data_IF_619267283163
#
_entry.id   IF_619267283163
#
_cell.length_a   1.000
_cell.length_b   1.000
_cell.length_c   1.000
_cell.angle_alpha   90.00
_cell.angle_beta   90.00
_cell.angle_gamma   90.00
#
_symmetry.space_group_name_H-M   'P 1'
#
loop_
_entity.id
_entity.type
_entity.pdbx_description
1 polymer ?
#
# COMPACT_ATOMS: atom_id res chain seq x y z
N UNK A 1 -24.14 11.39 9.20
CA UNK A 1 -22.81 11.40 8.80
C UNK A 1 -21.42 11.56 9.97
N UNK A 2 -21.63 12.81 10.63
CA UNK A 2 -20.57 13.30 11.79
C UNK A 2 -20.98 12.15 12.85
N UNK A 3 -22.21 12.07 13.62
CA UNK A 3 -22.55 11.03 14.12
C UNK A 3 -22.44 9.64 14.42
N UNK A 4 -22.14 9.20 13.26
CA UNK A 4 -21.85 7.82 12.59
C UNK A 4 -20.17 7.97 12.36
N UNK A 5 -19.39 8.64 12.15
CA UNK A 5 -18.32 9.21 12.31
C UNK A 5 -17.38 8.56 13.59
N UNK A 6 -18.57 9.34 14.11
CA UNK A 6 -18.33 9.50 15.93
C UNK A 6 -18.13 8.12 16.25
N UNK A 7 -18.68 7.52 15.97
CA UNK A 7 -19.38 6.12 16.60
C UNK A 7 -18.54 5.33 15.96
N UNK A 8 -17.58 4.84 14.69
CA UNK A 8 -16.89 4.07 14.41
C UNK A 8 -15.89 4.25 14.77
N UNK A 9 -15.06 5.86 15.13
CA UNK A 9 -14.09 6.06 15.52
C UNK A 9 -13.56 5.41 16.84
N UNK A 10 -14.62 4.76 17.80
CA UNK A 10 -14.32 4.00 19.11
C UNK A 10 -14.56 2.07 18.59
N UNK A 11 -14.30 2.04 17.46
CA UNK A 11 -14.51 0.35 16.76
C UNK A 11 -13.05 0.10 15.89
N UNK A 12 -13.12 -0.83 15.83
CA UNK A 12 -12.33 -1.77 14.96
C UNK A 12 -12.94 -2.56 13.68
N UNK A 13 -12.08 -2.49 12.85
CA UNK A 13 -12.62 -3.22 11.62
C UNK A 13 -13.09 -4.36 12.04
N UNK A 14 -13.88 -5.24 12.19
CA UNK A 14 -14.95 -6.39 12.04
C UNK A 14 -14.32 -7.21 10.92
N UNK A 15 -14.13 -8.65 11.37
CA UNK A 15 -14.45 -9.44 9.75
C UNK A 15 -15.44 -9.91 9.02
N UNK A 16 -15.80 -9.70 8.15
CA UNK A 16 -16.95 -10.00 7.16
C UNK A 16 -16.54 -11.16 6.06
N UNK A 17 -17.51 -11.83 6.08
CA UNK A 17 -17.20 -12.85 5.08
C UNK A 17 -17.96 -12.21 4.04
N UNK A 18 -16.78 -11.42 2.96
CA UNK A 18 -17.01 -10.86 1.75
C UNK A 18 -16.89 -12.52 0.75
N UNK A 19 -17.49 -12.47 -0.51
CA UNK A 19 -17.35 -13.57 -1.32
C UNK A 19 -15.81 -13.43 -2.27
N UNK A 20 -15.30 -12.45 -1.47
CA UNK A 20 -13.84 -12.34 -2.32
C UNK A 20 -12.35 -12.43 -1.16
N UNK A 21 -12.31 -12.53 0.44
CA UNK A 21 -11.39 -12.79 1.39
C UNK A 21 -10.87 -11.55 1.17
N UNK A 22 -11.40 -10.63 1.04
CA UNK A 22 -10.64 -8.98 1.49
C UNK A 22 -11.30 -8.69 2.92
N UNK A 23 -10.35 -7.83 3.23
CA UNK A 23 -11.00 -6.75 4.38
C UNK A 23 -12.60 -7.16 4.81
N UNK A 24 -13.48 -7.54 6.29
CA UNK A 24 -15.00 -6.75 6.27
C UNK A 24 -14.52 -5.42 6.07
N UNK A 25 -15.67 -4.76 5.64
CA UNK A 25 -15.46 -3.38 4.99
C UNK A 25 -14.68 -2.18 5.79
N UNK A 26 -14.12 -1.75 5.24
CA UNK A 26 -13.43 -0.52 5.78
C UNK A 26 -14.84 0.57 6.15
N UNK A 27 -15.18 0.87 8.07
CA UNK A 27 -15.91 1.35 8.09
C UNK A 27 -16.33 2.62 8.15
N UNK A 28 -15.58 3.82 7.67
CA UNK A 28 -15.51 5.00 7.20
C UNK A 28 -15.91 4.90 5.45
N UNK A 29 -15.31 4.18 4.94
CA UNK A 29 -15.08 3.75 3.50
C UNK A 29 -16.90 3.38 3.15
N UNK A 30 -17.48 2.38 3.96
CA UNK A 30 -18.71 2.41 3.78
C UNK A 30 -19.74 3.51 3.87
N UNK A 31 -19.81 4.17 4.89
CA UNK A 31 -20.06 5.45 4.80
C UNK A 31 -19.97 6.79 3.56
N UNK A 32 -18.76 6.21 3.41
CA UNK A 32 -18.78 7.78 1.91
C UNK A 32 -18.59 7.47 0.93
N UNK A 33 -18.77 6.19 0.80
CA UNK A 33 -18.29 5.50 -0.61
C UNK A 33 -19.68 5.70 -1.57
N UNK A 34 -20.54 5.97 -1.59
CA UNK A 34 -21.70 5.80 -2.03
C UNK A 34 -21.48 7.69 -2.64
N UNK A 35 -21.00 8.54 -1.82
CA UNK A 35 -20.77 10.08 -2.30
C UNK A 35 -20.02 10.06 -2.73
N UNK A 36 -18.77 9.30 -2.73
CA UNK A 36 -17.06 9.74 -3.11
C UNK A 36 -17.40 9.49 -4.76
N UNK A 37 -17.61 8.58 -5.38
CA UNK A 37 -18.15 8.16 -6.39
C UNK A 37 -18.89 9.29 -7.22
N UNK A 38 -19.49 10.36 -6.56
CA UNK A 38 -20.57 11.37 -7.66
C UNK A 38 -19.45 12.10 -7.47
N UNK A 39 -19.79 13.16 -8.95
CA UNK A 39 -19.29 14.36 -8.99
C UNK A 39 -19.01 15.49 -7.82
N UNK A 40 -20.05 15.51 -7.46
CA UNK A 40 -19.77 16.40 -6.39
C UNK A 40 -19.13 16.14 -5.07
N UNK A 41 -19.18 14.11 -4.79
CA UNK A 41 -17.83 13.71 -3.66
C UNK A 41 -16.47 14.05 -4.39
N UNK A 42 -16.54 13.58 -5.78
CA UNK A 42 -15.21 14.24 -6.05
C UNK A 42 -14.63 15.51 -6.19
N UNK A 43 -15.74 16.43 -6.35
CA UNK A 43 -15.11 17.94 -5.74
C UNK A 43 -14.90 18.17 -4.04
N UNK A 44 -15.65 17.31 -3.37
CA UNK A 44 -15.28 17.06 -2.11
C UNK A 44 -13.77 16.58 -1.28
N UNK A 45 -14.02 15.20 -1.73
CA UNK A 45 -13.09 14.78 -1.43
C UNK A 45 -11.26 14.65 -2.53
N UNK A 46 -11.29 15.84 -3.49
CA UNK A 46 -10.26 16.29 -3.96
C UNK A 46 -10.04 17.88 -3.04
N UNK A 47 -10.46 18.34 -2.10
CA UNK A 47 -10.32 19.31 -1.79
C UNK A 47 -9.37 19.36 -0.53
N UNK A 48 -8.38 20.17 -0.56
CA UNK A 48 -7.10 19.68 0.36
C UNK A 48 -7.57 20.35 1.82
N UNK A 49 -9.02 21.12 2.27
CA UNK A 49 -8.94 21.50 3.77
C UNK A 49 -9.97 20.69 4.29
N UNK A 50 -10.27 19.73 2.91
CA UNK A 50 -11.19 18.55 3.65
C UNK A 50 -10.92 16.98 3.90
N UNK A 51 -9.45 16.70 2.86
CA UNK A 51 -8.62 15.97 3.69
C UNK A 51 -7.59 16.60 4.65
N UNK A 52 -7.73 17.64 4.92
CA UNK A 52 -7.35 18.43 6.55
C UNK A 52 -7.83 17.71 7.61
N UNK A 53 -9.33 17.83 7.96
CA UNK A 53 -9.74 17.35 8.20
C UNK A 53 -9.94 15.70 8.37
N UNK A 54 -10.29 15.19 7.43
CA UNK A 54 -10.42 13.79 7.53
C UNK A 54 -9.05 13.29 7.96
N UNK A 55 -7.89 13.78 8.08
CA UNK A 55 -6.85 13.41 8.70
C UNK A 55 -6.88 13.55 9.94
N UNK A 56 -7.39 14.18 10.49
CA UNK A 56 -7.41 14.43 12.32
C UNK A 56 -8.43 13.80 12.68
N UNK A 57 -9.45 13.17 11.94
CA UNK A 57 -10.29 11.61 12.36
C UNK A 57 -9.60 10.82 12.17
N UNK A 58 -9.30 10.37 11.06
CA UNK A 58 -7.92 9.55 11.00
C UNK A 58 -6.94 9.37 12.48
N UNK A 59 -6.44 10.64 12.72
CA UNK A 59 -5.40 10.65 13.66
C UNK A 59 -6.45 9.90 15.00
N UNK A 60 -7.41 10.16 15.48
CA UNK A 60 -7.73 9.68 16.36
C UNK A 60 -8.47 8.01 16.69
N UNK A 61 -8.94 7.97 15.22
CA UNK A 61 -8.71 6.68 15.23
C UNK A 61 -7.92 5.46 15.29
N UNK A 62 -6.82 6.18 14.44
CA UNK A 62 -5.72 5.26 14.75
C UNK A 62 -5.19 4.96 16.52
N UNK A 63 -5.16 6.51 16.95
CA UNK A 63 -4.96 5.91 18.78
C UNK A 63 -5.96 4.77 19.01
N UNK A 64 -7.64 5.05 18.86
CA UNK A 64 -8.11 3.80 19.36
C UNK A 64 -7.58 2.58 18.81
N UNK A 65 -7.01 2.48 17.16
CA UNK A 65 -6.92 1.11 16.70
C UNK A 65 -5.37 0.75 16.93
N UNK A 66 -4.62 1.78 17.84
CA UNK A 66 -3.56 1.02 18.37
C UNK A 66 -3.74 0.42 19.78
N UNK A 67 -5.07 0.85 20.42
CA UNK A 67 -4.98 0.27 21.88
C UNK A 67 -5.82 -0.97 21.99
N UNK A 68 -5.24 -1.37 23.71
CA UNK A 68 -6.13 -2.58 24.11
C UNK A 68 -7.88 -2.89 23.15
N UNK A 69 -8.22 -1.48 23.74
CA UNK A 69 -9.76 -1.64 23.34
C UNK A 69 -9.84 -2.44 21.92
N UNK A 70 -9.40 -2.04 20.91
CA UNK A 70 -9.52 -2.54 19.85
C UNK A 70 -8.89 -3.98 19.41
N UNK A 71 -8.75 -4.85 20.79
CA UNK A 71 -8.63 -6.58 20.34
C UNK A 71 -9.54 -7.07 20.15
N UNK A 72 -10.90 -6.12 20.69
CA UNK A 72 -12.22 -7.12 20.41
C UNK A 72 -12.69 -8.04 19.67
N UNK A 73 -11.84 -7.74 18.43
CA UNK A 73 -12.21 -8.22 16.56
C UNK A 73 -10.95 -9.08 16.57
N UNK A 74 -10.19 -9.33 17.13
CA UNK A 74 -9.03 -10.18 17.36
C UNK A 74 -9.56 -11.81 17.82
N UNK A 75 -10.45 -12.51 17.77
CA UNK A 75 -11.37 -13.55 17.87
C UNK A 75 -10.95 -15.09 16.73
N UNK A 76 -11.06 -15.95 17.18
CA UNK A 76 -11.19 -17.05 16.78
C UNK A 76 -12.07 -17.82 16.16
N UNK A 77 -13.43 -16.84 16.29
CA UNK A 77 -15.31 -17.56 16.16
C UNK A 77 -15.35 -16.95 14.81
N UNK A 78 -15.42 -15.46 14.92
CA UNK A 78 -16.31 -14.53 13.77
C UNK A 78 -15.55 -13.20 14.29
N UNK A 79 -14.04 -13.28 14.15
CA UNK A 79 -12.92 -11.99 14.30
C UNK A 79 -12.21 -12.44 13.47
N UNK A 80 -10.91 -12.00 13.31
CA UNK A 80 -9.32 -11.85 11.96
C UNK A 80 -8.94 -12.74 12.45
N UNK A 81 -9.00 -14.04 13.51
CA UNK A 81 -8.52 -15.19 14.17
C UNK A 81 -8.70 -16.07 13.63
N UNK A 82 -9.94 -16.21 13.25
CA UNK A 82 -10.80 -16.95 12.43
C UNK A 82 -10.17 -18.26 11.42
N UNK A 83 -10.43 -19.48 11.18
CA UNK A 83 -10.25 -20.25 10.12
C UNK A 83 -10.84 -19.51 8.54
N UNK A 84 -10.02 -19.05 7.92
CA UNK A 84 -10.70 -18.33 6.38
C UNK A 84 -10.40 -16.83 6.77
N UNK A 85 -9.79 -16.32 7.87
CA UNK A 85 -9.39 -14.88 7.62
C UNK A 85 -7.75 -14.81 7.73
N UNK A 86 -7.49 -16.11 8.95
CA UNK A 86 -5.83 -16.64 8.77
C UNK A 86 -5.47 -17.52 7.84
N UNK A 87 -4.18 -17.53 7.22
CA UNK A 87 -3.69 -18.74 6.87
C UNK A 87 -3.71 -19.99 7.84
N UNK A 88 -3.86 -21.13 7.05
CA UNK A 88 -3.26 -22.32 8.37
C UNK A 88 -1.99 -22.45 9.00
N UNK A 89 -0.72 -22.05 8.15
CA UNK A 89 0.13 -21.87 8.46
C UNK A 89 0.18 -20.18 9.51
N UNK A 90 -0.97 -19.49 9.86
CA UNK A 90 -0.64 -18.25 10.23
C UNK A 90 0.21 -18.23 11.69
N UNK A 91 0.48 -19.18 12.28
CA UNK A 91 0.79 -19.18 13.72
C UNK A 91 2.72 -19.45 13.22
N UNK A 92 2.94 -20.57 12.28
CA UNK A 92 4.45 -20.71 11.61
C UNK A 92 4.81 -19.56 11.16
N UNK A 93 4.14 -18.35 10.54
CA UNK A 93 4.56 -17.33 9.26
C UNK A 93 5.05 -15.75 10.34
N UNK A 94 4.01 -16.00 11.28
CA UNK A 94 3.96 -14.41 12.00
C UNK A 94 4.40 -14.73 13.46
N UNK A 95 4.93 -13.52 14.17
CA UNK A 95 5.64 -13.75 15.31
C UNK A 95 4.26 -13.47 16.19
N UNK A 96 3.81 -14.67 16.90
CA UNK A 96 2.34 -14.45 17.40
C UNK A 96 2.29 -15.67 18.64
N UNK A 97 1.39 -16.17 19.81
CA UNK A 97 1.41 -17.01 20.24
C UNK A 97 0.35 -17.41 20.70
N UNK A 98 0.11 -18.42 19.38
CA UNK A 98 -1.35 -19.11 19.65
C UNK A 98 -2.13 -19.50 20.93
N UNK A 99 -1.57 -19.47 22.11
CA UNK A 99 -1.84 -19.64 23.43
C UNK A 99 -2.52 -19.10 24.24
N UNK A 100 -2.21 -17.61 23.74
CA UNK A 100 -2.47 -16.26 24.46
C UNK A 100 -3.99 -15.80 23.87
N UNK A 101 -4.54 -14.65 24.59
CA UNK A 101 -5.72 -14.65 24.12
C UNK A 101 -4.99 -12.92 22.47
N UNK A 102 -5.92 -13.60 21.68
CA UNK A 102 -5.63 -11.85 20.35
C UNK A 102 -4.32 -12.87 19.86
N UNK A 103 -3.50 -14.08 20.16
CA UNK A 103 -2.59 -14.62 19.74
C UNK A 103 -1.08 -13.85 20.24
N UNK A 104 -1.47 -13.24 21.50
CA UNK A 104 -1.13 -12.34 22.08
C UNK A 104 -0.01 -11.00 21.47
N UNK A 105 -1.38 -10.19 20.09
CA UNK A 105 -1.44 -9.29 19.71
C UNK A 105 -1.79 -8.02 20.43
N UNK A 106 -1.65 -6.59 20.90
CA UNK A 106 -1.85 -6.18 21.55
C UNK A 106 -3.02 -4.81 21.59
N UNK A 107 -3.39 -4.98 20.55
CA UNK A 107 -4.34 -3.69 19.47
C UNK A 107 -4.36 -4.62 18.10
N UNK A 108 -5.44 -4.31 17.02
CA UNK A 108 -5.87 -4.24 15.97
C UNK A 108 -4.50 -3.76 14.98
N UNK A 109 -4.11 -2.98 15.75
CA UNK A 109 -2.58 -2.34 14.65
C UNK A 109 -1.55 -2.98 15.16
N UNK A 110 -1.54 -3.63 16.17
CA UNK A 110 -0.07 -4.69 16.59
C UNK A 110 -0.85 -6.23 15.21
N UNK A 111 -1.77 -6.17 15.68
CA UNK A 111 -1.82 -7.48 14.52
C UNK A 111 -2.19 -7.12 13.27
N UNK A 112 -2.11 -6.10 12.40
CA UNK A 112 -2.33 -5.77 11.13
C UNK A 112 -0.94 -5.41 10.73
N UNK A 113 0.30 -4.86 11.60
CA UNK A 113 1.41 -4.61 11.61
C UNK A 113 2.71 -5.77 12.15
N UNK A 114 1.81 -6.46 11.78
CA UNK A 114 2.11 -8.13 12.60
C UNK A 114 3.80 -8.15 11.92
N UNK A 115 4.92 -9.60 12.50
CA UNK A 115 6.10 -9.35 11.83
C UNK A 115 6.20 -10.89 11.60
N UNK A 116 6.82 -11.12 10.86
CA UNK A 116 7.05 -12.56 10.38
C UNK A 116 8.12 -12.77 11.03
N UNK A 117 8.07 -14.18 11.28
CA UNK A 117 8.96 -14.94 12.05
C UNK A 117 10.72 -15.49 11.00
N UNK A 118 11.71 -15.03 11.78
CA UNK A 118 13.07 -15.06 10.93
C UNK A 118 12.96 -16.47 9.99
N UNK A 119 13.07 -16.03 8.47
CA UNK A 119 13.69 -16.96 7.76
C UNK A 119 12.43 -17.54 6.74
N UNK A 120 11.25 -16.97 7.45
CA UNK A 120 9.88 -17.46 6.65
C UNK A 120 9.83 -16.82 5.12
N UNK A 121 10.77 -16.00 4.97
CA UNK A 121 10.54 -15.17 3.38
C UNK A 121 12.43 -14.98 3.12
N UNK A 122 12.62 -16.36 2.72
CA UNK A 122 13.80 -15.74 2.45
C UNK A 122 14.32 -15.07 1.08
N UNK A 123 15.51 -14.05 1.41
CA UNK A 123 15.71 -13.33 -0.04
C UNK A 123 15.90 -14.09 -1.22
N UNK A 124 15.34 -13.78 -2.50
CA UNK A 124 15.97 -14.27 -3.69
C UNK A 124 17.04 -13.54 -4.25
N UNK A 125 17.88 -14.70 -4.38
CA UNK A 125 19.19 -14.32 -4.75
C UNK A 125 19.81 -13.44 -4.04
N UNK A 126 20.40 -13.61 -2.51
CA UNK A 126 20.61 -12.31 -1.76
C UNK A 126 22.11 -12.36 -1.97
N UNK A 127 22.91 -12.60 -2.77
CA UNK A 127 24.11 -12.11 -2.92
C UNK A 127 24.43 -11.92 -4.58
N UNK A 128 23.53 -11.63 -5.42
CA UNK A 128 23.03 -11.26 -6.99
C UNK A 128 22.54 -9.77 -7.10
N UNK A 129 23.23 -8.59 -7.02
CA UNK A 129 22.91 -7.76 -7.28
C UNK A 129 22.06 -7.15 -8.44
N UNK A 130 21.98 -8.11 -9.37
CA UNK A 130 20.98 -8.20 -10.60
C UNK A 130 19.80 -8.16 -10.07
N UNK A 131 19.23 -9.20 -9.29
CA UNK A 131 17.70 -9.38 -8.98
C UNK A 131 17.22 -8.44 -8.20
N UNK A 132 16.29 -7.78 -8.25
CA UNK A 132 15.11 -7.35 -7.83
C UNK A 132 13.90 -7.94 -6.97
N UNK A 133 13.87 -7.59 -5.77
CA UNK A 133 12.99 -8.34 -5.15
C UNK A 133 11.51 -7.23 -5.04
N UNK A 134 10.37 -8.10 -4.95
CA UNK A 134 9.43 -7.42 -4.08
C UNK A 134 9.65 -6.66 -2.91
N UNK A 135 8.95 -5.02 -2.79
CA UNK A 135 9.03 -4.77 -1.31
C UNK A 135 8.24 -4.78 -0.61
N UNK A 136 6.79 -5.79 -0.77
CA UNK A 136 5.56 -6.16 -0.22
C UNK A 136 5.23 -7.65 -0.49
N UNK A 137 4.52 -8.10 0.23
CA UNK A 137 3.83 -8.97 -0.16
C UNK A 137 2.59 -8.76 -0.92
N UNK A 138 1.95 -8.58 -2.01
CA UNK A 138 1.03 -7.78 -2.69
C UNK A 138 0.94 -8.87 -4.22
N UNK A 139 -0.10 -8.31 -5.08
CA UNK A 139 -0.69 -9.30 -6.03
C UNK A 139 -0.25 -8.03 -6.60
N UNK A 140 0.49 -8.14 -8.29
CA UNK A 140 0.73 -7.29 -9.02
C UNK A 140 -0.15 -6.62 -9.79
N UNK A 141 -0.26 -5.77 -10.09
CA UNK A 141 -1.46 -4.93 -10.75
C UNK A 141 -0.49 -5.07 -12.26
N UNK A 142 0.31 -4.34 -12.36
CA UNK A 142 0.73 -3.65 -13.48
C UNK A 142 2.35 -3.26 -13.90
N UNK A 143 2.99 -3.41 -15.31
CA UNK A 143 4.40 -2.60 -15.12
C UNK A 143 4.05 -2.27 -16.49
N UNK A 144 4.65 -0.42 -16.01
CA UNK A 144 4.37 -0.06 -17.64
C UNK A 144 5.68 0.66 -17.65
N UNK A 145 6.24 1.12 -19.06
CA UNK A 145 7.67 1.19 -19.14
C UNK A 145 7.33 3.02 -20.27
N UNK A 146 8.57 3.56 -20.59
CA UNK A 146 8.20 4.73 -21.00
C UNK A 146 7.37 5.68 -20.38
N UNK A 147 7.44 5.73 -19.16
CA UNK A 147 6.60 6.33 -18.29
C UNK A 147 7.23 8.06 -18.49
N UNK A 148 6.08 9.39 -18.64
CA UNK A 148 5.99 10.16 -19.10
C UNK A 148 5.96 11.11 -17.52
N UNK A 149 6.95 12.46 -18.00
CA UNK A 149 6.75 13.57 -17.21
C UNK A 149 4.82 13.83 -16.65
N UNK A 150 4.34 14.52 -17.72
CA UNK A 150 2.75 14.37 -18.12
C UNK A 150 2.41 13.53 -19.28
N UNK A 151 1.70 12.91 -18.88
CA UNK A 151 0.72 11.98 -20.03
C UNK A 151 -0.44 12.51 -19.88
N UNK A 152 -0.89 12.44 -21.69
CA UNK A 152 -1.87 13.12 -22.27
C UNK A 152 -3.47 12.77 -22.26
N UNK A 153 -3.76 11.87 -22.34
CA UNK A 153 -4.93 10.82 -22.90
C UNK A 153 -5.20 9.97 -21.84
N UNK A 154 -6.44 10.20 -21.14
CA UNK A 154 -7.27 9.09 -20.00
C UNK A 154 -7.94 8.71 -20.73
N UNK A 155 -8.54 8.31 -22.10
CA UNK A 155 -9.42 7.24 -22.69
C UNK A 155 -9.04 5.97 -22.64
N UNK A 156 -8.05 5.39 -22.05
CA UNK A 156 -8.06 4.07 -21.96
C UNK A 156 -7.12 3.77 -20.78
N UNK A 157 -7.65 3.49 -19.31
CA UNK A 157 -6.80 3.55 -18.25
C UNK A 157 -6.43 4.91 -18.04
N UNK A 158 -5.54 4.81 -16.62
CA UNK A 158 -5.26 5.80 -16.20
C UNK A 158 -3.29 5.81 -16.40
N UNK A 159 -3.05 6.49 -16.98
CA UNK A 159 -1.26 6.70 -17.51
C UNK A 159 -0.82 7.27 -16.04
N UNK A 160 0.78 6.44 -16.01
CA UNK A 160 1.56 7.50 -14.66
C UNK A 160 1.97 9.03 -15.10
N UNK A 161 1.41 9.92 -14.02
CA UNK A 161 2.34 10.90 -14.40
C UNK A 161 3.10 11.29 -13.44
N UNK A 162 4.68 10.82 -14.00
CA UNK A 162 5.32 10.48 -12.74
C UNK A 162 5.31 12.37 -12.05
N UNK A 163 5.36 13.16 -12.83
CA UNK A 163 5.43 14.36 -12.36
C UNK A 163 4.65 14.70 -10.93
N UNK A 164 3.36 14.62 -10.89
CA UNK A 164 2.35 14.24 -10.05
C UNK A 164 2.41 12.97 -9.10
N UNK A 165 2.81 12.35 -9.49
CA UNK A 165 3.73 10.91 -8.20
C UNK A 165 4.15 11.08 -7.31
N UNK A 166 5.35 12.34 -7.88
CA UNK A 166 6.53 12.62 -6.77
C UNK A 166 6.18 13.94 -6.81
N UNK A 167 5.38 14.55 -6.83
CA UNK A 167 5.33 15.97 -6.30
C UNK A 167 6.04 16.91 -6.74
N UNK A 168 6.25 16.92 -7.74
CA UNK A 168 7.37 18.06 -8.60
C UNK A 168 8.54 18.20 -7.81
N UNK A 169 9.08 16.50 -7.41
CA UNK A 169 10.15 16.63 -7.22
C UNK A 169 11.29 16.59 -7.88
N UNK A 170 12.15 17.56 -7.26
CA UNK A 170 13.19 17.51 -9.08
C UNK A 170 14.21 16.11 -9.37
N UNK A 171 13.89 15.22 -8.58
CA UNK A 171 14.51 13.82 -9.20
C UNK A 171 13.56 13.23 -9.73
N UNK A 172 12.49 13.70 -10.38
CA UNK A 172 11.62 13.17 -11.37
C UNK A 172 11.91 12.88 -12.43
N UNK A 173 12.75 13.91 -12.95
CA UNK A 173 13.45 14.19 -14.36
C UNK A 173 13.92 12.56 -14.65
N UNK A 174 15.36 11.85 -13.60
CA UNK A 174 15.92 10.68 -13.72
C UNK A 174 14.97 9.58 -13.81
N UNK A 175 13.55 9.68 -13.75
CA UNK A 175 12.35 8.31 -14.03
C UNK A 175 11.99 8.40 -15.25
N UNK A 176 11.76 10.11 -16.41
CA UNK A 176 11.40 10.28 -17.30
C UNK A 176 11.40 8.85 -18.33
N UNK A 177 10.93 8.60 -19.10
CA UNK A 177 11.17 7.30 -20.00
C UNK A 177 11.20 5.71 -19.12
N UNK A 178 11.32 5.70 -17.77
CA UNK A 178 11.59 4.76 -17.13
C UNK A 178 11.01 3.74 -17.19
N UNK A 179 10.55 2.54 -16.17
CA UNK A 179 9.87 1.52 -15.91
C UNK A 179 8.87 2.06 -14.20
N UNK A 180 7.33 1.52 -14.24
CA UNK A 180 6.94 1.72 -12.97
C UNK A 180 6.51 0.06 -12.93
N UNK A 181 6.60 -0.64 -11.73
CA UNK A 181 6.09 -1.86 -11.09
C UNK A 181 4.76 -1.42 -10.14
N UNK A 182 3.51 -1.89 -10.03
CA UNK A 182 2.58 -1.42 -9.77
C UNK A 182 2.43 -2.99 -8.63
N UNK A 183 2.18 -2.82 -7.71
CA UNK A 183 1.89 -3.88 -6.44
C UNK A 183 0.47 -3.83 -5.47
N UNK A 184 -0.88 -4.07 -5.06
CA UNK A 184 -1.64 -4.00 -4.51
C UNK A 184 -1.66 -4.89 -3.45
N UNK A 185 -1.95 -4.26 -2.36
CA UNK A 185 -1.36 -5.19 -0.68
C UNK A 185 -2.64 -5.62 -0.54
N UNK A 186 -3.28 -6.34 -0.35
CA UNK A 186 -4.65 -7.07 0.26
C UNK A 186 -4.54 -6.86 1.69
N UNK A 187 -5.70 -6.72 2.41
CA UNK A 187 -5.66 -6.48 3.97
C UNK A 187 -5.10 -7.38 4.95
N UNK A 188 -5.28 -8.70 4.18
CA UNK A 188 -4.80 -9.98 5.00
C UNK A 188 -3.19 -10.12 5.05
N UNK A 189 -3.22 -9.77 4.09
CA UNK A 189 -1.44 -9.23 3.61
C UNK A 189 -0.64 -8.66 4.95
N UNK A 190 0.89 -9.40 4.74
CA UNK A 190 2.06 -8.56 5.28
C UNK A 190 2.34 -7.14 4.65
N UNK A 191 1.92 -6.15 5.82
CA UNK A 191 1.78 -4.27 5.57
C UNK A 191 3.15 -3.69 5.68
N UNK A 192 4.64 -4.28 5.95
CA UNK A 192 5.20 -3.91 6.17
C UNK A 192 6.14 -4.11 5.10
N UNK A 193 7.37 -2.85 4.44
CA UNK A 193 7.35 -2.99 3.35
C UNK A 193 9.26 -2.87 3.27
N UNK A 194 9.76 -3.69 2.50
CA UNK A 194 11.23 -3.46 2.61
C UNK A 194 12.09 -3.29 1.07
N UNK A 195 13.49 -2.90 1.32
CA UNK A 195 14.22 -2.75 0.49
C UNK A 195 14.57 -3.74 -0.50
N UNK A 196 14.47 -3.41 -2.01
CA UNK A 196 14.13 -4.65 -3.57
C UNK A 196 15.45 -4.71 -3.53
N UNK A 197 16.67 -3.90 -3.01
CA UNK A 197 17.84 -3.66 -3.58
C UNK A 197 18.84 -3.21 -2.72
N UNK A 198 20.10 -4.08 -2.19
CA UNK A 198 21.32 -3.24 -1.64
C UNK A 198 21.71 -1.59 -2.39
N UNK A 199 21.73 -0.81 -1.28
CA UNK A 199 21.82 0.57 -1.44
C UNK A 199 22.07 1.38 -0.17
N UNK A 200 21.78 2.68 -0.66
CA UNK A 200 21.88 3.70 0.26
C UNK A 200 20.40 4.94 -0.23
N UNK A 201 19.62 5.29 1.29
CA UNK A 201 18.86 5.62 1.21
C UNK A 201 19.27 7.79 0.92
N UNK A 202 18.81 7.87 -0.22
CA UNK A 202 19.49 9.42 -0.24
C UNK A 202 18.38 10.17 -0.12
N UNK A 203 17.37 10.20 -0.02
CA UNK A 203 15.76 11.12 0.16
C UNK A 203 14.71 10.22 0.29
N UNK A 204 14.08 10.91 1.23
CA UNK A 204 12.36 10.43 1.81
C UNK A 204 11.80 11.68 1.63
N UNK A 205 10.82 11.84 1.05
CA UNK A 205 9.12 12.74 0.86
C UNK A 205 8.34 12.11 1.54
N UNK A 206 7.82 12.67 2.49
CA UNK A 206 6.39 12.68 2.37
C UNK A 206 5.29 13.44 1.82
N UNK A 207 4.16 13.24 1.01
CA UNK A 207 3.15 13.89 0.25
C UNK A 207 1.93 13.95 1.07
N UNK A 208 1.39 14.69 1.77
CA UNK A 208 0.21 14.43 1.96
C UNK A 208 -0.79 14.43 0.74
N UNK A 209 -2.12 13.48 0.91
CA UNK A 209 -2.62 13.51 -0.28
C UNK A 209 -4.20 13.11 0.24
N UNK A 210 -4.93 13.13 -1.04
CA UNK A 210 -6.47 12.46 -0.79
C UNK A 210 -6.73 11.37 0.10
N UNK A 211 -7.91 10.51 0.61
CA UNK A 211 -8.09 9.79 1.33
C UNK A 211 -9.04 8.72 0.57
N UNK A 212 -10.22 10.05 -0.23
CA UNK A 212 -11.40 8.96 -0.65
C UNK A 212 -11.48 10.12 -1.97
N UNK A 213 -10.26 10.22 -2.93
CA UNK A 213 -10.36 10.43 -4.17
C UNK A 213 -10.14 8.92 -5.32
N UNK A 214 -11.17 8.84 -6.04
CA UNK A 214 -11.03 7.59 -6.70
C UNK A 214 -10.91 8.13 -8.31
N UNK A 215 -10.79 7.14 -9.12
CA UNK A 215 -10.56 7.44 -10.55
C UNK A 215 -11.90 8.08 -11.52
N UNK A 216 -12.04 9.36 -11.99
CA UNK A 216 -13.33 10.15 -12.38
C UNK A 216 -13.74 8.88 -13.87
N UNK A 217 -13.28 7.65 -13.91
CA UNK A 217 -13.63 7.23 -14.99
C UNK A 217 -14.22 5.78 -14.51
N UNK A 218 -14.21 5.46 -12.80
CA UNK A 218 -14.84 4.41 -12.79
C UNK A 218 -15.61 4.37 -11.64
N UNK A 219 -16.40 3.80 -11.36
CA UNK A 219 -17.35 3.54 -9.90
C UNK A 219 -18.86 3.86 -10.16
N UNK A 220 -19.19 4.31 -11.16
CA UNK A 220 -20.22 3.98 -11.40
C UNK A 220 -20.94 3.85 -12.90
N UNK A 221 -20.33 3.42 -13.66
CA UNK A 221 -21.19 2.76 -14.83
C UNK A 221 -20.93 1.08 -14.70
N UNK A 222 -21.39 0.73 -13.67
CA UNK A 222 -22.48 -0.93 -13.69
C UNK A 222 -23.92 -0.26 -13.46
N UNK A 223 -24.71 -1.65 -14.41
CA UNK A 223 -26.25 -1.69 -14.03
C UNK A 223 -27.00 -1.45 -12.88
N UNK A 224 -25.81 -1.81 -11.87
CA UNK A 224 -26.52 -1.78 -10.34
C UNK A 224 -25.89 -0.86 -9.05
N UNK A 225 -25.55 0.63 -9.79
CA UNK A 225 -24.90 1.42 -9.14
C UNK A 225 -23.58 1.44 -9.00
N UNK A 226 -23.32 2.85 -8.11
CA UNK A 226 -21.68 2.25 -7.45
C UNK A 226 -20.93 1.50 -6.95
N UNK A 227 -19.76 1.31 -7.63
CA UNK A 227 -18.86 -0.03 -8.00
C UNK A 227 -18.34 0.29 -6.51
N UNK A 228 -18.53 -0.76 -5.52
CA UNK A 228 -17.87 -1.00 -4.55
C UNK A 228 -16.58 -0.95 -3.81
N UNK A 229 -16.04 -1.82 -5.30
CA UNK A 229 -14.28 -1.84 -5.44
C UNK A 229 -13.97 -1.25 -6.26
N UNK A 230 -14.21 0.34 -6.56
CA UNK A 230 -13.85 1.34 -7.17
C UNK A 230 -12.61 1.30 -6.29
N UNK A 231 -11.88 1.52 -5.62
CA UNK A 231 -10.77 2.04 -4.62
C UNK A 231 -9.48 0.90 -5.49
N UNK A 232 -9.96 -0.20 -5.54
CA UNK A 232 -8.90 -1.58 -5.58
C UNK A 232 -9.02 -1.43 -7.31
N UNK A 233 -9.83 -0.87 -8.42
CA UNK A 233 -9.08 -1.02 -9.74
C UNK A 233 -9.17 0.82 -9.94
N UNK A 234 -8.35 1.67 -9.08
CA UNK A 234 -7.85 2.93 -9.44
C UNK A 234 -6.56 2.90 -9.02
N UNK A 235 -5.74 1.73 -8.76
CA UNK A 235 -4.68 1.73 -8.00
C UNK A 235 -3.74 2.28 -9.03
N UNK A 236 -3.47 2.87 -10.07
CA UNK A 236 -2.72 4.09 -11.26
C UNK A 236 -3.12 5.02 -10.86
N UNK A 237 -4.59 5.65 -10.78
CA UNK A 237 -4.59 6.78 -10.47
C UNK A 237 -4.77 6.85 -8.98
N UNK A 238 -4.29 6.21 -8.09
CA UNK A 238 -4.19 6.55 -6.57
C UNK A 238 -2.56 6.53 -6.34
N UNK A 239 -1.88 6.10 -7.48
CA UNK A 239 -0.61 6.81 -7.23
C UNK A 239 -0.20 8.40 -7.58
N UNK A 240 -1.11 9.01 -8.21
CA UNK A 240 -1.12 10.72 -8.19
C UNK A 240 -2.00 11.05 -7.46
N UNK A 241 -2.83 10.66 -6.65
CA UNK A 241 -4.10 11.25 -5.30
C UNK A 241 -4.50 11.21 -3.98
N UNK A 242 -3.50 10.15 -4.06
CA UNK A 242 -3.43 9.21 -2.56
C UNK A 242 -2.32 9.89 -1.30
N UNK A 243 -2.39 9.74 -0.08
CA UNK A 243 -1.42 10.04 0.38
C UNK A 243 -0.38 9.46 0.10
N UNK A 244 1.43 9.85 0.31
CA UNK A 244 2.24 8.86 -0.30
C UNK A 244 3.47 8.93 0.20
N UNK A 245 4.44 8.48 0.67
CA UNK A 245 6.06 8.35 0.70
C UNK A 245 6.57 7.87 -0.01
N UNK A 246 8.00 9.02 -0.82
CA UNK A 246 8.97 8.47 -1.82
C UNK A 246 9.97 8.16 -1.16
N UNK A 247 10.55 6.52 -1.31
CA UNK A 247 12.35 6.34 -0.35
C UNK A 247 12.96 5.92 -1.64
N UNK A 248 13.71 7.39 -1.99
CA UNK A 248 15.09 7.65 -2.90
C UNK A 248 15.93 6.38 -2.39
N UNK A 249 16.62 5.82 -3.23
CA UNK A 249 17.89 4.52 -3.15
C UNK A 249 18.63 4.48 -4.40
N UNK A 250 19.82 5.06 -3.87
CA UNK A 250 21.06 4.53 -4.75
C UNK A 250 21.72 3.41 -4.61
N UNK A 251 21.00 2.22 -5.62
CA UNK A 251 21.37 0.95 -5.64
C UNK A 251 23.09 0.84 -5.66
N UNK A 252 23.35 0.35 -4.76
CA UNK A 252 24.96 -0.83 -5.22
C UNK A 252 25.38 -0.91 -6.26
N UNK A 253 24.62 -1.69 -7.09
CA UNK A 253 24.91 -1.74 -8.45
C UNK A 253 24.46 -0.98 -9.45
N UNK A 254 25.60 -0.52 -10.19
CA UNK A 254 25.20 1.22 -10.34
C UNK A 254 24.83 1.06 -11.65
N UNK A 255 24.02 -0.33 -12.50
CA UNK A 255 22.89 -0.61 -13.53
C UNK A 255 21.48 -0.49 -13.45
N UNK A 256 21.75 -0.51 -11.94
CA UNK A 256 19.82 0.08 -11.08
C UNK A 256 20.03 1.69 -10.78
N UNK A 257 21.43 2.32 -10.51
CA UNK A 257 21.16 3.18 -9.55
C UNK A 257 20.11 3.60 -8.90
N UNK A 258 19.99 4.96 -8.78
CA UNK A 258 18.95 5.44 -8.60
C UNK A 258 17.83 4.61 -8.85
N UNK A 259 17.10 4.06 -7.79
CA UNK A 259 15.75 3.89 -7.93
C UNK A 259 14.83 4.40 -6.73
N UNK A 260 13.17 4.51 -6.73
CA UNK A 260 12.62 4.57 -5.77
C UNK A 260 11.41 3.60 -5.32
N UNK A 261 11.58 3.72 -3.99
CA UNK A 261 9.75 3.20 -3.17
C UNK A 261 8.88 3.69 -3.23
N UNK A 262 7.80 3.84 -3.74
CA UNK A 262 6.74 4.84 -3.58
C UNK A 262 5.72 4.00 -2.65
N UNK A 263 4.93 4.56 -1.55
CA UNK A 263 4.08 3.76 -0.78
C UNK A 263 3.00 4.72 -0.42
N UNK A 264 1.73 3.81 -0.93
CA UNK A 264 0.81 4.45 -1.29
C UNK A 264 -0.67 4.25 -0.13
N UNK A 265 -0.91 4.93 0.05
CA UNK A 265 -1.86 4.87 1.01
C UNK A 265 -3.84 4.77 0.02
N UNK A 266 -4.26 4.37 0.85
CA UNK A 266 -5.84 3.93 0.39
C UNK A 266 -6.77 4.33 0.89
N UNK A 267 -7.72 5.12 0.82
CA UNK A 267 -8.84 5.34 1.71
C UNK A 267 -8.51 5.70 3.62
N UNK A 268 -9.56 5.16 4.28
CA UNK A 268 -9.29 5.26 5.57
C UNK A 268 -7.62 4.99 5.77
N UNK A 269 -6.45 4.21 4.86
CA UNK A 269 -5.44 3.56 5.37
C UNK A 269 -4.27 4.55 4.82
N UNK A 270 -3.81 5.41 5.69
CA UNK A 270 -3.22 6.40 4.78
C UNK A 270 -1.99 7.17 5.53
N UNK A 271 -1.58 6.16 6.79
CA UNK A 271 -0.33 6.41 7.23
C UNK A 271 0.89 5.67 6.48
N UNK A 272 1.33 6.04 6.04
CA UNK A 272 3.02 4.99 5.37
C UNK A 272 4.12 5.72 6.57
N UNK A 273 4.30 5.64 7.07
CA UNK A 273 5.45 5.12 8.23
C UNK A 273 6.39 4.30 8.12
N UNK A 274 7.50 5.24 8.28
CA UNK A 274 9.08 5.47 7.64
C UNK A 274 9.89 5.17 8.60
N UNK A 275 10.78 3.54 8.63
CA UNK A 275 11.60 3.71 10.18
C UNK A 275 12.99 3.73 9.68
N UNK A 276 13.62 4.06 8.25
CA UNK A 276 14.61 4.52 8.10
C UNK A 276 14.97 5.91 7.77
N UNK A 277 16.17 6.46 7.40
CA UNK A 277 16.63 7.90 7.47
C UNK A 277 17.20 8.23 6.43
N UNK A 278 17.22 9.36 5.72
CA UNK A 278 18.27 9.46 4.56
C UNK A 278 19.90 9.30 4.93
N UNK A 279 20.57 8.90 4.41
CA UNK A 279 21.83 8.29 4.68
C UNK A 279 21.93 6.42 5.06
N UNK A 280 20.86 6.28 5.57
CA UNK A 280 21.00 4.85 5.83
C UNK A 280 21.73 3.85 4.90
N UNK A 281 22.32 2.99 5.14
CA UNK A 281 22.55 1.95 4.23
C UNK A 281 21.82 0.79 4.12
N UNK A 282 20.98 0.25 3.51
CA UNK A 282 19.94 -1.06 3.34
C UNK A 282 20.48 -1.83 2.65
N UNK A 283 20.20 -2.93 3.07
CA UNK A 283 20.29 -4.36 2.39
C UNK A 283 19.42 -5.00 1.71
N UNK A 284 19.17 -6.03 0.77
CA UNK A 284 18.26 -6.36 -0.31
C UNK A 284 17.38 -7.25 1.37
N UNK A 285 16.12 -6.79 1.59
CA UNK A 285 15.38 -7.36 2.33
C UNK A 285 15.10 -6.67 3.94
N UNK A 286 16.00 -5.71 3.99
CA UNK A 286 15.96 -4.65 4.62
C UNK A 286 14.73 -3.95 5.28
N UNK A 287 13.66 -4.14 6.42
CA UNK A 287 12.83 -3.49 6.20
C UNK A 287 12.52 -1.81 6.59
N UNK A 288 12.00 -0.91 5.68
CA UNK A 288 11.97 0.37 5.39
C UNK A 288 10.67 0.80 6.23
N UNK A 289 9.79 0.27 6.22
CA UNK A 289 8.35 0.95 6.92
C UNK A 289 7.29 0.13 7.01
N UNK A 290 6.19 0.61 6.97
CA UNK A 290 4.87 0.07 7.34
C UNK A 290 3.71 0.94 6.89
N UNK A 291 2.74 0.23 6.60
CA UNK A 291 1.17 0.66 6.59
C UNK A 291 0.74 0.34 7.77
N UNK A 292 -0.19 1.22 8.20
CA UNK A 292 -1.35 1.10 9.37
C UNK A 292 -2.56 1.66 8.80
N UNK A 293 -3.14 -0.03 9.69
CA UNK A 293 -5.03 0.62 9.06
C UNK A 293 -5.29 0.51 7.89
N UNK A 294 -5.57 -0.58 7.38
CA UNK A 294 -6.00 -1.08 6.06
C UNK A 294 -5.60 -1.21 4.36
N UNK A 295 -6.13 -1.37 3.26
CA UNK A 295 -5.79 -1.90 2.05
C UNK A 295 -5.28 -0.57 1.60
N UNK A 296 -3.18 -1.03 0.71
CA UNK A 296 -2.41 -0.52 0.57
C UNK A 296 -2.00 -0.50 -0.95
N UNK A 297 -0.78 0.59 -1.61
CA UNK A 297 -0.81 0.07 -3.16
C UNK A 297 0.91 0.67 -3.25
N UNK A 298 1.63 -0.10 -3.74
CA UNK A 298 3.01 0.41 -3.84
C UNK A 298 3.72 0.45 -5.43
N UNK A 299 4.85 1.40 -5.21
CA UNK A 299 4.97 0.69 -6.87
C UNK A 299 6.83 1.04 -6.52
N UNK A 300 7.53 0.58 -7.40
CA UNK A 300 8.61 0.57 -7.66
C UNK A 300 9.26 1.51 -9.17
N UNK A 301 9.67 2.18 -8.80
CA UNK A 301 10.00 3.20 -9.91
C UNK A 301 11.52 3.53 -10.41
N UNK A 302 11.95 3.01 -11.51
CA UNK A 302 13.35 2.87 -12.01
C UNK A 302 13.20 3.51 -13.37
N UNK A 303 14.77 3.82 -13.50
CA UNK A 303 15.02 5.20 -14.82
C UNK A 303 15.63 4.31 -15.89
N UNK A 304 15.05 5.22 -17.20
CA UNK A 304 15.21 4.46 -18.46
C UNK A 304 16.52 4.24 -18.55
N UNK A 305 17.91 4.07 -18.17
CA UNK A 305 18.76 3.49 -18.09
C UNK A 305 19.03 1.66 -17.70
N UNK A 306 18.07 1.28 -16.84
CA UNK A 306 17.63 0.70 -15.68
C UNK A 306 17.13 -0.74 -16.70
N UNK A 307 17.92 -1.73 -17.45
CA UNK A 307 16.80 -2.40 -18.40
C UNK A 307 16.66 -3.64 -17.62
N UNK A 308 15.35 -3.95 -16.82
CA UNK A 308 15.00 -4.86 -16.71
C UNK A 308 14.57 -6.31 -17.48
N UNK A 309 14.42 -7.01 -17.38
CA UNK A 309 13.34 -8.17 -17.55
C UNK A 309 12.39 -8.99 -16.55
N UNK A 310 11.40 -8.74 -16.38
CA UNK A 310 10.10 -8.98 -15.42
C UNK A 310 9.42 -10.38 -15.44
N UNK A 311 9.44 -10.53 -14.19
CA UNK A 311 10.10 -11.92 -13.84
C UNK A 311 8.34 -12.33 -13.44
N UNK A 312 7.16 -11.79 -13.41
CA UNK A 312 5.94 -11.80 -12.64
C UNK A 312 4.65 -11.01 -13.60
N UNK A 313 3.42 -12.26 -13.84
CA UNK A 313 2.32 -11.38 -14.52
C UNK A 313 1.11 -10.58 -13.75
N UNK A 314 0.69 -9.19 -14.38
CA UNK A 314 -0.51 -8.94 -13.92
C UNK A 314 -1.43 -10.48 -12.75
N UNK A 315 -1.78 -10.20 -11.53
CA UNK A 315 -2.90 -10.77 -10.84
C UNK A 315 -1.92 -11.46 -10.23
N UNK A 316 -0.64 -12.00 -10.00
CA UNK A 316 0.08 -12.86 -9.66
C UNK A 316 0.05 -12.52 -8.40
N UNK A 317 0.00 -13.22 -6.97
CA UNK A 317 0.70 -12.94 -5.82
C UNK A 317 2.20 -12.84 -5.95
N UNK A 318 2.39 -12.08 -5.11
CA UNK A 318 4.36 -11.71 -4.95
C UNK A 318 4.12 -12.18 -3.18
N UNK A 319 5.48 -12.69 -2.56
CA UNK A 319 5.62 -12.51 -1.65
C UNK A 319 7.21 -11.26 -1.19
N UNK A 320 6.70 -10.52 0.05
CA UNK A 320 7.94 -10.12 0.17
C UNK A 320 9.28 -10.92 0.16
N UNK A 321 10.16 -9.93 -0.69
CA UNK A 321 11.92 -11.14 -0.94
C UNK A 321 11.95 -11.62 -2.08
N UNK A 322 10.76 -11.96 -2.51
CA UNK A 322 10.87 -13.02 -3.89
C UNK A 322 11.16 -11.81 -5.30
N UNK A 323 11.78 -12.67 -5.94
CA UNK A 323 12.15 -11.71 -7.39
C UNK A 323 11.26 -11.29 -7.89
N UNK A 324 11.20 -9.97 -8.89
CA UNK A 324 9.92 -9.74 -9.46
C UNK A 324 10.79 -8.71 -10.89
N UNK A 325 12.07 -8.54 -11.05
CA UNK A 325 12.53 -8.37 -11.91
C UNK A 325 14.06 -8.97 -12.05
N UNK A 326 15.04 -8.88 -12.68
CA UNK A 326 16.25 -8.68 -12.48
C UNK A 326 16.78 -7.62 -14.17
N UNK A 327 17.96 -7.55 -14.10
CA UNK A 327 18.70 -6.81 -14.82
C UNK A 327 18.62 -7.95 -16.03
N UNK A 328 18.85 -6.73 -17.13
CA UNK A 328 19.45 -7.54 -18.76
C UNK A 328 20.74 -7.75 -19.45
#
# INVERSE_FOLDING_TARGET
>A
MLELLNYILTRAPEWENNDMGQMGILPILALVEWPMNTPAGRVVFSDSRVNAQLKKIFDVWAEYLSSSDSTYVLTEDDGWLRPGAITEDFGQTFICDTTHPHFGFKSWDDFFTRRLKPGVRPIAEPYDDSIITSACESFVVTFAHDVQTKDKFWLKGCPYNLQTMFNHDPLTQYFIGGTVYQGFIASTSYHRWHSPVNGVVTKIVHIPGTYYLQSPTLGFDTENGPDYYTPDHSQEFLSHSQTRLLVFIESSNPEIGLMCVVTIGMVEVSTCEVTVREGTKVKKGDELGMFHFGGSTHCLVFRPQTKLAIGVEPGEGVKVNQEVARLL
#
